data_IF_739430255168
#
_entry.id   IF_739430255168
#
_cell.length_a   1.000
_cell.length_b   1.000
_cell.length_c   1.000
_cell.angle_alpha   90.00
_cell.angle_beta   90.00
_cell.angle_gamma   90.00
#
_symmetry.space_group_name_H-M   'P 1'
#
loop_
_entity.id
_entity.type
_entity.pdbx_description
1 polymer ?
#
# COMPACT_ATOMS: atom_id res chain seq x y z
N UNK A 1 -11.76 19.80 3.05
CA UNK A 1 -11.84 18.37 3.54
C UNK A 1 -11.59 17.55 2.06
N UNK A 2 -10.60 16.61 2.13
CA UNK A 2 -10.56 16.14 0.72
C UNK A 2 -11.52 14.95 1.45
N UNK A 3 -12.38 14.49 0.84
CA UNK A 3 -13.02 13.23 1.04
C UNK A 3 -12.12 11.84 0.23
N UNK A 4 -11.90 11.42 1.37
CA UNK A 4 -10.43 10.04 0.99
C UNK A 4 -11.44 8.59 -0.03
N UNK A 5 -12.73 8.85 -0.09
CA UNK A 5 -12.99 7.81 -1.01
C UNK A 5 -13.98 8.29 -2.05
N UNK A 6 -13.46 9.58 -2.64
CA UNK A 6 -14.04 9.77 -3.99
C UNK A 6 -12.69 9.78 -5.22
N UNK A 7 -13.58 9.50 -6.17
CA UNK A 7 -12.57 10.37 -7.62
C UNK A 7 -12.04 8.87 -8.31
N UNK A 8 -10.58 9.02 -8.34
CA UNK A 8 -10.28 7.77 -9.36
C UNK A 8 -8.95 7.26 -8.04
N UNK A 9 -8.99 5.98 -7.87
CA UNK A 9 -8.44 5.00 -6.87
C UNK A 9 -7.17 4.16 -8.01
N UNK A 10 -6.11 4.26 -7.69
CA UNK A 10 -4.98 3.45 -8.24
C UNK A 10 -5.03 2.07 -7.78
N UNK A 11 -4.75 0.90 -8.39
CA UNK A 11 -4.23 -0.11 -7.51
C UNK A 11 -3.12 -0.76 -8.16
N UNK A 12 -1.67 -0.72 -7.79
CA UNK A 12 -0.42 -0.87 -8.46
C UNK A 12 -0.34 -2.62 -8.03
N UNK A 13 0.20 -3.16 -9.02
CA UNK A 13 1.21 -4.32 -8.57
C UNK A 13 2.09 -4.00 -6.98
N UNK A 14 2.54 -5.07 -6.27
CA UNK A 14 3.67 -5.13 -5.85
C UNK A 14 4.74 -5.85 -6.22
N UNK A 15 5.81 -5.10 -6.85
CA UNK A 15 6.60 -5.61 -7.34
C UNK A 15 7.66 -6.97 -6.50
N UNK A 16 8.39 -8.05 -6.80
CA UNK A 16 9.43 -8.78 -6.05
C UNK A 16 10.38 -9.02 -7.32
N UNK A 17 11.55 -9.16 -6.45
CA UNK A 17 13.11 -9.46 -7.37
C UNK A 17 12.65 -10.87 -7.76
N UNK A 18 13.63 -11.77 -8.07
CA UNK A 18 13.86 -13.14 -8.13
C UNK A 18 13.44 -14.09 -6.96
N UNK A 19 14.13 -13.61 -6.09
CA UNK A 19 14.01 -14.25 -4.74
C UNK A 19 12.21 -14.32 -4.58
N UNK A 20 11.54 -13.32 -4.68
CA UNK A 20 10.31 -12.98 -3.91
C UNK A 20 10.56 -11.67 -2.81
N UNK A 21 11.60 -11.20 -2.92
CA UNK A 21 11.69 -10.39 -2.11
C UNK A 21 10.87 -8.94 -2.44
N UNK A 22 10.36 -8.31 -1.85
CA UNK A 22 9.50 -6.95 -2.42
C UNK A 22 10.70 -6.12 -2.97
N UNK A 23 10.78 -5.42 -4.02
CA UNK A 23 11.37 -4.62 -4.68
C UNK A 23 11.07 -3.40 -4.55
N UNK A 24 11.40 -2.28 -3.49
CA UNK A 24 11.07 -1.12 -2.71
C UNK A 24 10.63 0.06 -3.64
N UNK A 25 12.24 -0.34 -4.56
CA UNK A 25 12.59 0.61 -5.52
C UNK A 25 11.30 0.95 -6.92
N UNK A 26 11.26 -0.66 -7.36
CA UNK A 26 10.18 -0.47 -8.47
C UNK A 26 8.81 -0.31 -8.03
N UNK A 27 8.52 -0.89 -6.60
CA UNK A 27 6.80 0.22 -6.11
C UNK A 27 6.96 1.53 -5.56
N UNK A 28 8.20 2.18 -5.95
CA UNK A 28 8.43 3.42 -5.51
C UNK A 28 8.04 4.07 -6.66
N UNK A 29 8.73 3.55 -7.88
CA UNK A 29 8.56 4.32 -9.48
C UNK A 29 7.21 4.00 -9.62
N UNK A 30 5.79 2.66 -9.58
CA UNK A 30 5.15 3.13 -9.52
C UNK A 30 4.05 3.67 -8.93
N UNK A 31 4.24 4.16 -7.56
CA UNK A 31 3.38 5.22 -6.69
C UNK A 31 3.89 6.80 -7.18
N UNK A 32 5.07 6.79 -7.25
CA UNK A 32 5.01 8.18 -8.09
C UNK A 32 4.75 8.46 -9.28
N UNK A 33 4.53 7.83 -10.21
CA UNK A 33 4.01 7.70 -11.76
C UNK A 33 2.19 7.67 -11.06
N UNK A 34 1.77 7.07 -10.45
CA UNK A 34 0.56 7.14 -9.66
C UNK A 34 -0.01 8.53 -9.80
N UNK A 35 0.85 9.08 -8.82
CA UNK A 35 0.87 10.21 -8.21
C UNK A 35 0.77 11.42 -8.85
N UNK A 36 1.45 10.92 -9.87
CA UNK A 36 2.05 12.46 -11.40
C UNK A 36 1.14 12.34 -12.04
N UNK A 37 0.01 10.86 -12.39
CA UNK A 37 -1.51 10.97 -12.91
C UNK A 37 -2.07 11.50 -12.45
N UNK A 38 -2.33 12.49 -11.37
CA UNK A 38 -3.43 12.56 -10.72
C UNK A 38 -4.58 11.51 -10.55
N UNK A 39 -4.05 10.81 -9.75
CA UNK A 39 -4.92 9.35 -8.84
C UNK A 39 -4.95 9.86 -7.54
N UNK A 40 -6.70 10.25 -7.23
CA UNK A 40 -7.20 10.59 -5.67
C UNK A 40 -6.66 9.58 -4.65
N UNK A 41 -6.14 8.28 -5.01
CA UNK A 41 -6.52 7.75 -3.93
C UNK A 41 -5.40 6.35 -4.48
N UNK A 42 -3.87 5.76 -3.86
CA UNK A 42 -3.63 4.37 -4.08
C UNK A 42 -4.45 3.22 -3.31
N UNK A 43 -4.36 1.97 -3.91
CA UNK A 43 -5.15 1.10 -3.27
C UNK A 43 -3.91 -0.01 -3.13
N UNK A 44 -3.11 0.04 -2.07
CA UNK A 44 -1.66 -1.20 -1.76
C UNK A 44 -2.33 -2.60 -1.56
N UNK A 45 -1.43 -3.65 -2.24
CA UNK A 45 -2.00 -5.29 -1.14
C UNK A 45 -3.57 -5.35 -1.76
N UNK A 46 -3.85 -5.06 -2.68
CA UNK A 46 -5.32 -5.91 -2.92
C UNK A 46 -4.88 -7.27 -3.79
N UNK A 47 -6.05 -7.26 -4.65
CA UNK A 47 -6.05 -8.77 -5.17
C UNK A 47 -5.11 -8.31 -6.48
N UNK A 48 -5.16 -7.25 -6.93
CA UNK A 48 -4.20 -6.63 -8.09
C UNK A 48 -2.70 -7.05 -6.93
N UNK A 49 -3.07 -6.40 -6.38
CA UNK A 49 -1.48 -6.01 -5.66
C UNK A 49 -0.58 -7.39 -5.13
N UNK A 50 -1.14 -8.70 -5.65
CA UNK A 50 -0.73 -9.90 -4.91
C UNK A 50 -0.08 -10.05 -3.68
N UNK A 51 -1.22 -9.55 -2.85
CA UNK A 51 -1.10 -9.38 -1.31
C UNK A 51 -0.73 -11.21 -1.15
N UNK A 52 -1.81 -12.47 -1.62
CA UNK A 52 -2.47 -13.26 -1.01
C UNK A 52 -0.77 -13.94 -1.39
N UNK A 53 0.30 -13.76 -2.31
CA UNK A 53 1.74 -14.25 -2.37
C UNK A 53 2.60 -13.85 -1.89
N UNK A 54 1.77 -12.59 -0.68
CA UNK A 54 3.18 -12.14 -0.09
C UNK A 54 3.05 -12.81 1.37
N UNK A 55 4.28 -12.93 2.29
CA UNK A 55 3.98 -13.48 3.67
C UNK A 55 4.08 -11.77 4.48
N UNK A 56 3.98 -12.12 5.59
CA UNK A 56 3.45 -10.84 6.32
C UNK A 56 4.21 -9.91 6.27
N UNK A 57 5.38 -10.16 6.66
CA UNK A 57 6.98 -9.26 6.58
C UNK A 57 7.28 -8.55 5.30
N UNK A 58 6.88 -9.42 4.10
CA UNK A 58 6.75 -8.76 2.66
C UNK A 58 5.64 -7.77 2.95
N UNK A 59 4.51 -7.92 3.07
CA UNK A 59 3.40 -6.92 3.43
C UNK A 59 3.77 -5.92 4.11
N UNK A 60 4.64 -5.82 5.24
CA UNK A 60 5.17 -4.94 6.16
C UNK A 60 6.37 -3.95 4.62
N UNK A 61 7.08 -4.83 4.85
CA UNK A 61 8.10 -4.42 4.07
C UNK A 61 7.64 -3.29 2.81
N UNK A 62 6.65 -3.63 2.21
CA UNK A 62 5.60 -3.28 1.04
C UNK A 62 4.58 -1.74 1.66
N UNK A 63 4.33 -1.92 2.84
CA UNK A 63 3.56 -0.69 3.14
C UNK A 63 4.34 0.23 3.94
N UNK A 64 5.48 -0.17 4.28
CA UNK A 64 6.81 1.17 5.06
C UNK A 64 7.04 1.37 3.95
N UNK A 65 7.86 0.89 2.32
CA UNK A 65 7.91 1.61 1.39
C UNK A 65 7.42 2.50 0.89
N UNK A 66 5.80 2.19 0.95
CA UNK A 66 5.08 3.02 0.11
C UNK A 66 4.55 4.62 1.22
N UNK A 67 4.76 4.01 2.28
CA UNK A 67 4.48 5.05 3.18
C UNK A 67 5.59 6.31 3.26
N UNK A 68 6.94 5.61 3.07
CA UNK A 68 8.30 6.72 2.91
C UNK A 68 7.89 7.17 1.39
N UNK A 69 7.39 6.48 0.48
CA UNK A 69 7.76 7.13 -0.71
C UNK A 69 6.38 7.85 -1.20
N UNK A 70 5.59 7.85 -0.66
CA UNK A 70 4.36 9.22 -0.94
C UNK A 70 4.42 10.26 0.03
N UNK A 71 4.78 10.04 1.72
CA UNK A 71 5.17 10.94 2.16
C UNK A 71 3.80 11.81 2.65
N UNK A 72 2.73 10.98 2.27
CA UNK A 72 1.38 11.77 2.64
C UNK A 72 0.42 12.65 1.91
N UNK A 73 1.37 12.50 0.32
CA UNK A 73 0.60 13.14 -0.93
C UNK A 73 -0.59 12.79 -1.29
N UNK A 74 -0.46 11.54 -1.64
CA UNK A 74 -1.58 11.03 -2.02
C UNK A 74 -2.19 9.83 -1.28
N UNK A 75 -3.43 9.93 -0.78
CA UNK A 75 -3.75 8.64 0.23
C UNK A 75 -3.61 6.98 -0.02
N UNK A 76 -3.64 7.11 0.70
CA UNK A 76 -2.54 5.63 0.33
C UNK A 76 -4.19 4.59 1.44
N UNK A 77 -4.60 3.65 0.63
CA UNK A 77 -5.07 2.19 1.59
C UNK A 77 -4.63 1.25 1.58
N UNK A 78 -4.58 0.80 2.57
CA UNK A 78 -3.82 -0.81 2.63
C UNK A 78 -4.93 -2.02 2.91
N UNK A 79 -4.79 -2.87 1.79
CA UNK A 79 -5.58 -4.43 2.39
C UNK A 79 -4.89 -4.99 3.39
N UNK A 80 -5.84 -5.39 4.03
CA UNK A 80 -5.23 -6.45 5.36
C UNK A 80 -5.78 -7.60 5.42
N UNK A 81 -6.41 -7.85 4.15
CA UNK A 81 -6.57 -9.35 3.58
C UNK A 81 -6.18 -10.84 3.70
N UNK A 82 -6.89 -11.55 4.60
CA UNK A 82 -6.36 -12.85 4.65
C UNK A 82 -7.25 -14.31 4.82
N UNK A 83 -6.66 -14.97 4.68
CA UNK A 83 -7.62 -16.09 4.35
C UNK A 83 -8.25 -16.37 6.02
N UNK A 84 -7.80 -16.17 6.88
CA UNK A 84 -7.97 -16.42 8.88
C UNK A 84 -8.21 -15.18 8.88
N UNK A 85 -9.44 -14.80 10.34
CA UNK A 85 -10.26 -13.23 10.45
C UNK A 85 -8.66 -13.23 11.31
N UNK A 86 -8.02 -14.14 12.40
CA UNK A 86 -7.03 -13.73 13.19
C UNK A 86 -5.92 -13.22 12.79
N UNK A 87 -5.32 -13.48 11.23
CA UNK A 87 -4.33 -13.42 10.18
C UNK A 87 -4.52 -11.88 10.16
N UNK A 88 -5.34 -11.46 9.18
CA UNK A 88 -6.40 -10.61 9.08
C UNK A 88 -6.27 -8.88 10.32
N UNK A 89 -6.37 -9.46 11.45
CA UNK A 89 -6.43 -8.70 12.47
C UNK A 89 -4.94 -8.15 12.94
N UNK A 90 -4.31 -9.41 12.76
CA UNK A 90 -2.42 -9.35 13.40
C UNK A 90 -1.78 -7.95 12.32
N UNK A 91 -2.45 -7.71 10.90
CA UNK A 91 -2.35 -7.02 10.09
C UNK A 91 -2.29 -5.60 10.64
N UNK A 92 -3.23 -5.16 11.18
CA UNK A 92 -4.17 -4.02 11.59
C UNK A 92 -2.79 -2.83 12.30
N UNK A 93 -1.92 -3.10 12.96
CA UNK A 93 -0.70 -2.55 13.22
C UNK A 93 0.14 -2.04 12.54
N UNK A 94 -0.18 -1.71 11.08
CA UNK A 94 0.42 -0.91 10.33
C UNK A 94 0.06 0.66 10.03
N UNK A 95 -0.90 1.34 10.95
CA UNK A 95 -1.33 2.63 10.75
C UNK A 95 0.00 3.18 10.93
N UNK A 96 0.15 3.96 10.07
CA UNK A 96 0.94 5.47 10.07
C UNK A 96 0.92 6.32 10.71
N UNK A 97 1.92 6.25 11.96
CA UNK A 97 1.37 7.56 13.17
C UNK A 97 0.67 8.37 12.79
N UNK A 98 -0.74 8.54 13.29
CA UNK A 98 -1.44 9.06 12.97
C UNK A 98 -0.94 10.79 14.38
N UNK A 99 -0.43 11.63 13.25
CA UNK A 99 -0.17 12.79 13.51
C UNK A 99 -0.44 13.51 12.43
N UNK A 100 -1.80 13.55 12.31
CA UNK A 100 -2.36 15.02 11.61
C UNK A 100 -3.64 14.72 11.88
N UNK A 101 -4.35 14.79 12.74
CA UNK A 101 -5.63 15.24 12.67
C UNK A 101 -6.20 16.30 13.61
N UNK A 102 -5.92 17.67 13.16
CA UNK A 102 -6.28 18.95 14.02
C UNK A 102 -4.62 19.52 14.76
#
# INVERSE_FOLDING_TARGET
>A
MMTLFRGLSAFPLTPTDTEGHVDTEALARFLERIHHAGADSTGLLGSTGGYAYLTREQRKRAVQAAVECIGGKTPLVVGVGAFRTDEAQRTEFLTVPSEHHA
#
